data_IF_583434421898
#
_entry.id   IF_583434421898
#
_cell.length_a   1.000
_cell.length_b   1.000
_cell.length_c   1.000
_cell.angle_alpha   90.00
_cell.angle_beta   90.00
_cell.angle_gamma   90.00
#
_symmetry.space_group_name_H-M   'P 1'
#
loop_
_entity.id
_entity.type
_entity.pdbx_description
1 polymer ?
#
# COMPACT_ATOMS: atom_id res chain seq x y z
N UNK A 1 1.78 4.40 -11.81
CA UNK A 1 1.97 3.50 -11.96
C UNK A 1 2.71 1.94 -12.00
N UNK A 2 2.52 1.14 -11.81
CA UNK A 2 3.04 0.04 -11.51
C UNK A 2 3.07 -1.30 -12.67
N UNK A 3 4.09 -2.52 -13.18
CA UNK A 3 4.00 -3.33 -13.53
C UNK A 3 4.16 -4.85 -13.48
N UNK A 4 3.84 -5.51 -14.03
CA UNK A 4 3.94 -6.81 -13.52
C UNK A 4 5.21 -7.63 -14.43
N UNK A 5 6.01 -8.43 -14.28
CA UNK A 5 7.26 -8.89 -15.54
C UNK A 5 8.36 -7.48 -16.10
N UNK A 6 8.59 -6.04 -15.26
CA UNK A 6 9.38 -5.30 -15.54
C UNK A 6 9.87 -4.58 -14.43
N UNK A 7 9.07 -5.06 -13.07
CA UNK A 7 9.02 -4.04 -11.99
C UNK A 7 9.56 -2.75 -11.96
N UNK A 8 8.21 -2.33 -12.53
CA UNK A 8 8.25 -0.55 -12.52
C UNK A 8 7.34 0.40 -12.22
N UNK A 9 7.92 0.97 -11.34
CA UNK A 9 6.75 1.89 -10.44
C UNK A 9 7.39 3.62 -11.17
N UNK A 10 6.40 4.27 -11.76
CA UNK A 10 6.47 5.37 -12.12
C UNK A 10 5.63 6.37 -11.78
N UNK A 11 6.00 7.98 -11.57
CA UNK A 11 5.44 9.09 -11.31
C UNK A 11 5.49 9.67 -12.94
N UNK A 12 4.12 10.12 -13.18
CA UNK A 12 3.90 10.26 -14.53
C UNK A 12 2.95 12.03 -14.37
N UNK A 13 3.65 12.77 -15.20
CA UNK A 13 2.80 14.01 -15.18
C UNK A 13 1.97 13.65 -16.12
N UNK A 14 0.34 13.73 -16.03
CA UNK A 14 -0.09 13.43 -17.22
C UNK A 14 -0.40 14.98 -18.27
N UNK A 15 0.14 16.07 -17.62
CA UNK A 15 -0.39 16.99 -18.51
C UNK A 15 0.47 17.42 -19.33
N UNK A 16 1.68 16.53 -19.39
CA UNK A 16 2.31 16.06 -20.33
C UNK A 16 2.27 14.75 -20.84
N UNK A 17 1.53 13.73 -20.58
CA UNK A 17 1.89 12.59 -21.11
C UNK A 17 0.91 12.56 -22.40
N UNK A 18 1.81 13.10 -23.50
CA UNK A 18 1.03 12.53 -24.76
C UNK A 18 1.81 11.44 -25.74
N UNK A 19 0.98 10.39 -26.33
CA UNK A 19 2.22 9.34 -27.10
C UNK A 19 2.36 8.63 -26.35
N UNK A 20 3.75 8.48 -26.99
CA UNK A 20 4.52 7.59 -26.28
C UNK A 20 5.63 8.63 -25.64
N UNK A 21 5.32 7.74 -24.25
CA UNK A 21 6.45 9.08 -23.46
C UNK A 21 7.55 8.13 -22.95
N UNK A 22 8.19 7.42 -22.93
CA UNK A 22 9.10 6.22 -23.00
C UNK A 22 10.30 7.66 -22.97
N UNK A 23 11.13 7.51 -22.26
CA UNK A 23 12.39 8.54 -22.18
C UNK A 23 11.79 10.41 -22.07
N UNK A 24 10.60 10.62 -21.98
CA UNK A 24 9.96 12.10 -21.79
C UNK A 24 10.24 12.62 -20.38
N UNK A 25 10.17 13.53 -20.01
CA UNK A 25 10.23 14.61 -19.48
C UNK A 25 8.75 14.28 -18.44
N UNK A 26 7.91 13.46 -19.34
CA UNK A 26 6.38 13.42 -18.27
C UNK A 26 6.89 12.64 -17.35
N UNK A 27 7.93 11.77 -17.05
CA UNK A 27 8.08 10.70 -16.45
C UNK A 27 8.74 11.32 -15.41
N UNK A 28 8.55 11.76 -13.67
CA UNK A 28 8.94 12.27 -12.91
C UNK A 28 10.20 11.52 -12.62
N UNK A 29 10.03 10.29 -12.00
CA UNK A 29 10.94 10.11 -11.27
C UNK A 29 10.20 8.19 -11.80
N UNK A 30 11.65 7.21 -11.50
CA UNK A 30 11.28 6.04 -11.89
C UNK A 30 11.42 4.75 -10.79
N UNK A 31 11.29 3.68 -10.71
CA UNK A 31 11.73 2.97 -9.13
C UNK A 31 11.23 1.57 -10.00
N UNK A 32 12.64 0.41 -9.91
CA UNK A 32 12.58 -1.19 -10.92
C UNK A 32 13.01 -1.95 -9.81
N UNK A 33 12.98 -1.49 -8.62
CA UNK A 33 13.13 -2.92 -7.54
C UNK A 33 12.01 -2.43 -6.72
N UNK A 34 11.60 -3.70 -6.24
CA UNK A 34 10.88 -4.03 -4.56
C UNK A 34 9.23 -3.00 -5.41
N UNK A 35 9.07 -3.63 -6.88
CA UNK A 35 7.76 -2.90 -6.80
C UNK A 35 6.30 -3.70 -6.59
N UNK A 36 5.01 -3.05 -6.15
CA UNK A 36 3.96 -3.22 -6.53
C UNK A 36 3.22 -4.48 -7.24
N UNK A 37 2.22 -4.98 -7.64
CA UNK A 37 2.19 -6.13 -7.94
C UNK A 37 0.83 -6.33 -8.07
N UNK A 38 -0.12 -6.52 -7.25
CA UNK A 38 -1.59 -6.92 -7.34
C UNK A 38 -2.15 -5.19 -6.20
N UNK A 39 -1.32 -5.64 -4.71
CA UNK A 39 -2.11 -4.03 -3.96
C UNK A 39 -1.69 -3.17 -5.04
N UNK A 40 -2.60 -2.27 -4.76
CA UNK A 40 -2.57 -0.73 -5.41
C UNK A 40 -1.41 0.11 -4.58
N UNK A 41 -0.57 0.66 -4.65
CA UNK A 41 -0.19 1.83 -3.72
C UNK A 41 -0.88 3.08 -3.45
N UNK A 42 -0.73 3.44 -2.06
CA UNK A 42 -1.10 4.46 -1.25
C UNK A 42 -0.80 5.78 -1.60
N UNK A 43 -1.55 6.68 -2.02
CA UNK A 43 -0.45 7.89 -1.73
C UNK A 43 -1.70 8.87 -0.28
N UNK A 44 -0.91 9.18 0.49
CA UNK A 44 -1.09 9.67 1.87
C UNK A 44 -0.48 10.94 1.79
N UNK A 45 -0.87 12.21 1.98
CA UNK A 45 0.11 13.41 1.94
C UNK A 45 0.99 13.42 1.13
N UNK A 46 2.24 13.72 1.29
CA UNK A 46 3.31 13.74 0.45
C UNK A 46 4.20 12.32 0.19
N UNK A 47 3.34 10.94 1.41
CA UNK A 47 4.01 9.65 0.93
C UNK A 47 3.38 9.00 0.11
N UNK A 48 4.06 8.04 -0.62
CA UNK A 48 3.60 6.90 -1.20
C UNK A 48 4.28 5.54 -0.76
N UNK A 49 3.34 5.13 -0.23
CA UNK A 49 3.22 3.96 0.67
C UNK A 49 3.05 1.95 -0.43
N UNK A 50 3.81 1.71 -0.75
CA UNK A 50 3.60 0.23 -1.45
C UNK A 50 3.94 -0.80 -0.90
N UNK A 51 3.94 -1.99 -1.03
CA UNK A 51 4.35 -3.48 -0.86
C UNK A 51 4.99 -3.58 -1.91
N UNK A 52 6.09 -5.06 -1.88
CA UNK A 52 6.72 -5.30 -3.05
C UNK A 52 5.89 -6.68 -3.25
N UNK A 53 5.46 -6.46 -4.59
CA UNK A 53 4.54 -7.89 -5.12
C UNK A 53 3.33 -8.26 -4.39
N UNK A 54 3.13 -8.87 -3.49
CA UNK A 54 1.90 -9.26 -3.07
C UNK A 54 2.59 -9.88 -1.65
N UNK A 55 3.85 -8.99 -0.76
CA UNK A 55 4.64 -9.58 0.36
C UNK A 55 4.43 -8.93 1.39
N UNK A 56 4.52 -9.01 2.41
CA UNK A 56 3.82 -8.15 3.65
C UNK A 56 5.51 -7.44 3.84
N UNK A 57 6.20 -6.73 3.00
CA UNK A 57 7.26 -5.82 3.10
C UNK A 57 6.93 -4.46 2.06
N UNK A 58 7.03 -3.96 3.00
CA UNK A 58 6.52 -2.14 2.92
C UNK A 58 7.76 -1.44 2.39
N UNK A 59 7.47 -0.49 1.99
CA UNK A 59 8.10 0.84 1.71
C UNK A 59 7.32 1.70 1.55
N UNK A 60 8.28 3.15 2.00
CA UNK A 60 7.48 4.66 1.75
C UNK A 60 8.52 5.27 0.91
N UNK A 61 7.99 6.05 0.38
CA UNK A 61 8.64 6.89 -0.92
C UNK A 61 8.10 8.48 -0.86
N UNK A 62 9.11 9.67 -0.82
CA UNK A 62 8.15 11.07 -1.14
C UNK A 62 7.70 10.99 -2.54
N UNK A 63 6.39 11.00 -2.68
CA UNK A 63 5.80 10.69 -3.76
C UNK A 63 5.85 12.01 -5.10
N UNK A 64 6.98 13.05 -4.74
CA UNK A 64 7.00 13.81 -5.93
C UNK A 64 8.42 13.90 -6.15
N UNK A 65 9.65 13.23 -5.43
CA UNK A 65 10.52 13.29 -5.80
C UNK A 65 11.05 11.98 -6.15
N UNK A 66 10.12 10.48 -5.45
CA UNK A 66 10.17 8.91 -5.69
C UNK A 66 11.67 8.89 -4.66
N UNK A 67 12.28 9.70 -4.03
CA UNK A 67 13.41 9.25 -2.79
C UNK A 67 12.62 8.67 -1.98
N UNK A 68 13.09 7.40 -1.76
CA UNK A 68 12.76 6.48 0.06
C UNK A 68 12.96 7.51 1.08
N UNK A 69 11.64 6.70 2.03
CA UNK A 69 11.73 7.71 3.56
C UNK A 69 12.56 6.55 3.85
N UNK A 70 11.86 4.91 3.92
CA UNK A 70 12.43 3.39 4.35
C UNK A 70 11.79 2.93 3.04
N UNK A 71 12.77 1.56 3.27
CA UNK A 71 12.37 0.82 1.71
C UNK A 71 12.68 -1.16 3.19
N UNK A 72 11.97 -1.87 2.11
CA UNK A 72 11.94 -3.50 2.11
C UNK A 72 11.66 -3.74 3.62
N UNK A 73 10.65 -2.81 4.87
CA UNK A 73 10.58 -3.43 5.96
C UNK A 73 9.25 -4.73 5.91
N UNK A 74 10.11 -5.32 6.79
CA UNK A 74 9.01 -6.43 7.02
C UNK A 74 8.00 -6.21 7.65
N UNK A 75 6.88 -7.16 7.21
CA UNK A 75 5.82 -7.15 8.35
C UNK A 75 5.60 -8.54 8.88
N UNK A 76 6.06 -9.13 9.83
CA UNK A 76 6.81 -10.51 10.20
C UNK A 76 4.87 -11.04 10.74
N UNK A 77 5.04 -12.50 9.64
CA UNK A 77 3.73 -12.90 9.78
C UNK A 77 2.64 -12.99 8.77
N UNK A 78 3.25 -12.23 7.83
CA UNK A 78 1.87 -11.68 7.10
C UNK A 78 2.41 -12.42 5.63
N UNK A 79 1.79 -13.35 5.20
CA UNK A 79 1.84 -14.17 3.59
C UNK A 79 1.12 -13.06 2.47
N UNK A 80 0.36 -14.00 1.88
CA UNK A 80 0.11 -13.31 0.41
C UNK A 80 -0.39 -11.91 1.04
N UNK A 81 -0.80 -10.78 0.17
CA UNK A 81 -1.48 -9.75 0.62
C UNK A 81 -1.81 -9.40 -0.87
N UNK A 82 -3.64 -9.62 -1.27
CA UNK A 82 -4.11 -8.74 -2.33
C UNK A 82 -4.75 -7.81 -2.18
N UNK A 83 -5.27 -7.22 -0.98
CA UNK A 83 -6.01 -6.58 -0.29
C UNK A 83 -4.95 -5.05 -1.21
N UNK A 84 -5.48 -4.02 -1.16
CA UNK A 84 -5.00 -2.47 -1.00
C UNK A 84 -4.91 -2.44 0.45
N UNK A 85 -3.20 -1.12 -0.09
CA UNK A 85 -3.25 -0.44 1.43
C UNK A 85 -4.66 0.14 1.41
N UNK A 86 -5.05 0.40 2.99
CA UNK A 86 -5.83 1.54 3.32
C UNK A 86 -4.98 2.86 3.49
N UNK A 87 -5.54 3.73 3.64
CA UNK A 87 -5.16 5.36 4.98
C UNK A 87 -6.43 5.75 5.65
N UNK A 88 -6.22 5.86 6.73
CA UNK A 88 -7.46 7.00 7.11
C UNK A 88 -6.91 7.49 8.17
N UNK A 89 -6.79 8.74 8.70
CA UNK A 89 -6.34 9.81 9.93
C UNK A 89 -4.78 10.15 9.58
N UNK A 90 -3.77 9.30 10.37
CA UNK A 90 -2.25 8.87 10.64
C UNK A 90 -1.66 7.79 10.58
N UNK A 91 -2.56 6.92 9.81
CA UNK A 91 -2.60 5.21 9.69
C UNK A 91 -3.14 4.51 8.50
N UNK A 92 -1.92 3.56 8.22
CA UNK A 92 -1.81 2.98 7.26
C UNK A 92 -2.04 1.26 7.69
N UNK A 93 -3.59 0.90 6.86
CA UNK A 93 -3.78 -0.07 7.09
C UNK A 93 -3.24 -1.41 6.05
N UNK A 94 -2.51 -2.58 6.87
CA UNK A 94 -2.38 -3.54 5.78
C UNK A 94 -2.98 -4.67 5.74
N UNK A 95 -3.94 -5.42 5.46
CA UNK A 95 -4.36 -6.50 5.43
C UNK A 95 -3.84 -7.90 4.67
N UNK A 96 -3.47 -8.59 5.74
CA UNK A 96 -2.98 -9.84 5.06
C UNK A 96 -4.21 -11.01 5.01
N UNK A 97 -3.79 -11.77 3.73
CA UNK A 97 -4.62 -13.02 3.27
C UNK A 97 -5.30 -14.00 4.55
N UNK A 98 -4.48 -14.72 5.34
CA UNK A 98 -4.70 -15.43 6.53
C UNK A 98 -5.48 -14.23 7.60
N UNK A 99 -5.57 -13.37 7.58
CA UNK A 99 -6.32 -12.40 8.92
C UNK A 99 -5.44 -11.94 10.14
N UNK A 100 -4.20 -11.76 9.14
CA UNK A 100 -3.32 -10.88 10.02
C UNK A 100 -3.35 -9.22 9.82
N UNK A 101 -3.41 -8.72 10.50
CA UNK A 101 -3.87 -6.86 9.84
C UNK A 101 -2.63 -6.41 10.71
N UNK A 102 -2.11 -5.62 9.95
CA UNK A 102 -0.93 -3.94 10.32
C UNK A 102 -1.56 -2.70 10.54
N UNK A 103 -1.25 -2.22 11.67
CA UNK A 103 -1.53 -0.89 11.29
C UNK A 103 -0.20 0.26 11.62
N UNK A 104 -0.08 0.34 10.61
CA UNK A 104 1.89 1.28 10.37
C UNK A 104 1.41 2.88 10.87
N UNK A 105 1.88 3.90 11.50
CA UNK A 105 1.96 5.09 11.50
C UNK A 105 2.45 5.65 10.11
N UNK A 106 1.52 6.46 9.73
CA UNK A 106 1.61 7.01 9.00
C UNK A 106 2.92 8.11 8.79
N UNK A 107 4.22 8.25 7.98
CA UNK A 107 4.87 9.25 8.25
C UNK A 107 6.70 8.59 7.39
N UNK A 108 7.35 9.39 7.60
CA UNK A 108 9.21 9.02 7.27
C UNK A 108 9.44 7.73 7.90
N UNK A 109 9.08 7.87 9.41
CA UNK A 109 9.69 6.67 9.93
C UNK A 109 8.88 5.20 9.87
N UNK A 110 9.60 4.25 9.76
CA UNK A 110 8.29 3.20 10.28
C UNK A 110 8.37 2.85 11.30
N UNK A 111 6.94 2.57 11.96
CA UNK A 111 6.52 2.15 13.00
C UNK A 111 4.99 1.90 13.20
N UNK A 112 5.01 0.56 13.71
CA UNK A 112 4.14 -0.54 13.70
C UNK A 112 3.45 -0.12 14.69
N UNK A 113 1.90 0.43 14.41
CA UNK A 113 1.13 0.70 15.88
C UNK A 113 0.01 -0.16 17.05
N UNK A 114 0.01 -1.33 15.57
CA UNK A 114 -0.64 -2.62 16.16
C UNK A 114 -0.43 -3.46 14.97
N UNK A 115 -0.74 -4.92 15.43
CA UNK A 115 -0.87 -6.28 15.17
C UNK A 115 -1.83 -6.88 15.37
N UNK A 116 -3.02 -6.95 14.47
CA UNK A 116 -4.06 -7.87 14.94
C UNK A 116 -4.64 -8.71 14.07
N UNK A 117 -5.10 -9.92 14.83
CA UNK A 117 -5.83 -11.40 14.04
C UNK A 117 -7.52 -11.90 14.04
N UNK A 118 -7.89 -11.69 12.78
CA UNK A 118 -9.33 -12.52 12.72
C UNK A 118 -9.02 -13.90 11.90
N UNK A 119 -9.67 -14.82 12.72
CA UNK A 119 -10.17 -16.19 11.62
C UNK A 119 -10.97 -16.41 10.76
N UNK A 120 -10.03 -15.40 9.68
CA UNK A 120 -10.97 -15.90 8.28
C UNK A 120 -9.84 -15.61 7.42
N UNK A 121 -10.22 -15.03 6.23
CA UNK A 121 -9.15 -15.20 4.77
C UNK A 121 -9.82 -13.52 4.12
N UNK A 122 -9.04 -12.95 3.88
CA UNK A 122 -9.45 -11.17 3.34
C UNK A 122 -8.30 -10.96 2.17
N UNK A 123 -9.07 -10.89 0.55
CA UNK A 123 -8.83 -10.38 -0.47
C UNK A 123 -8.50 -9.23 -0.58
N UNK A 124 -10.16 -8.35 -0.31
CA UNK A 124 -10.67 -7.16 -0.53
C UNK A 124 -9.64 -6.22 0.13
N UNK A 125 -9.85 -4.88 0.27
CA UNK A 125 -9.20 -3.49 0.68
C UNK A 125 -10.30 -2.96 1.51
N UNK A 126 -10.11 -2.99 2.87
CA UNK A 126 -10.92 -2.21 3.61
C UNK A 126 -11.31 -0.81 3.19
N UNK A 127 -12.07 -0.72 3.83
CA UNK A 127 -13.29 0.66 4.00
C UNK A 127 -13.51 1.36 5.23
N UNK A 128 -12.83 2.55 5.16
CA UNK A 128 -13.85 2.71 6.39
C UNK A 128 -14.59 4.41 6.36
N UNK A 129 -15.90 4.23 7.20
CA UNK A 129 -16.92 4.94 7.08
C UNK A 129 -17.43 5.59 8.22
N UNK A 130 -16.91 6.94 8.46
CA UNK A 130 -17.01 7.49 9.95
C UNK A 130 -15.99 7.46 10.64
N UNK A 131 -16.20 6.59 11.65
CA UNK A 131 -15.08 5.65 12.96
C UNK A 131 -15.21 4.36 12.70
N UNK A 132 -16.08 3.88 11.43
CA UNK A 132 -16.11 2.43 11.53
C UNK A 132 -15.36 2.35 10.42
N UNK A 133 -14.64 0.76 10.02
CA UNK A 133 -14.09 0.13 9.45
C UNK A 133 -14.74 -1.38 8.98
N UNK A 134 -14.63 -0.99 7.70
CA UNK A 134 -14.97 -2.27 7.33
C UNK A 134 -13.99 -3.85 6.29
N UNK A 135 -14.21 -5.02 6.73
CA UNK A 135 -13.43 -5.78 6.37
C UNK A 135 -14.52 -7.18 5.82
N UNK A 136 -14.25 -7.44 4.79
CA UNK A 136 -14.56 -7.86 3.71
C UNK A 136 -14.06 -9.70 4.04
N UNK A 137 -14.34 -10.12 4.79
CA UNK A 137 -13.75 -11.98 4.66
C UNK A 137 -14.42 -12.66 4.05
N UNK A 138 -14.23 -13.64 4.35
CA UNK A 138 -14.26 -14.93 2.62
C UNK A 138 -15.72 -15.58 3.68
N UNK A 139 -15.81 -15.81 5.21
CA UNK A 139 -17.17 -16.00 5.43
C UNK A 139 -17.88 -14.70 5.99
N UNK A 140 -17.53 -14.10 6.86
CA UNK A 140 -18.10 -12.57 7.54
C UNK A 140 -17.84 -11.02 6.33
N UNK A 141 -18.71 -10.47 6.74
CA UNK A 141 -18.47 -9.17 7.04
C UNK A 141 -18.10 -8.71 8.43
N UNK A 142 -17.09 -8.25 8.59
CA UNK A 142 -16.76 -7.40 10.10
C UNK A 142 -16.97 -5.90 9.88
N UNK A 143 -17.21 -5.38 11.06
CA UNK A 143 -17.47 -4.23 11.55
C UNK A 143 -16.74 -3.87 12.62
N UNK A 144 -16.02 -2.70 12.55
CA UNK A 144 -15.02 -2.78 13.74
C UNK A 144 -15.06 -0.99 13.64
N UNK A 145 -15.90 -0.73 15.42
CA UNK A 145 -15.84 0.99 15.54
C UNK A 145 -14.94 0.98 16.96
N UNK A 146 -14.28 2.41 16.95
CA UNK A 146 -13.83 2.63 17.97
C UNK A 146 -14.91 3.18 18.96
N UNK A 147 -14.87 2.78 20.44
CA UNK A 147 -15.43 2.81 21.33
C UNK A 147 -15.10 4.75 21.60
#
# INVERSE_FOLDING_TARGET
MSGFRGNALLAIRLAEAKGDITGSGAIVWKHDKDTPYTPSALLMGDYLYFLRGNNGILSCFDAKTGVPHYTAERLEGVGNIFASLFGAKDRIYVTGQQGTFYVVKQGPEFAVLAKNTLDDHFNASPVAVENQLFLRGYRYLYCIEEE
#
